data_IF_414171211729
#
_entry.id   IF_414171211729
#
_cell.length_a   1.000
_cell.length_b   1.000
_cell.length_c   1.000
_cell.angle_alpha   90.00
_cell.angle_beta   90.00
_cell.angle_gamma   90.00
#
_symmetry.space_group_name_H-M   'P 1'
#
loop_
_entity.id
_entity.type
_entity.pdbx_description
1 polymer ?
#
# COMPACT_ATOMS: atom_id res chain seq x y z
N UNK A 1 -35.94 -4.44 -5.57
CA UNK A 1 -34.65 -4.69 -4.39
C UNK A 1 -33.17 -5.05 -5.50
N UNK A 2 -32.30 -4.26 -4.75
CA UNK A 2 -31.38 -4.38 -6.15
C UNK A 2 -30.19 -5.29 -4.90
N UNK A 3 -29.62 -6.37 -5.19
CA UNK A 3 -28.60 -7.17 -4.78
C UNK A 3 -27.56 -6.63 -4.24
N UNK A 4 -27.42 -6.24 -2.83
CA UNK A 4 -26.32 -5.63 -1.77
C UNK A 4 -25.29 -6.51 -2.47
N UNK A 5 -24.50 -6.26 -3.31
CA UNK A 5 -23.07 -6.91 -3.72
C UNK A 5 -21.97 -7.00 -2.30
N UNK A 6 -22.45 -8.19 -1.71
CA UNK A 6 -21.69 -8.82 -0.86
C UNK A 6 -20.66 -8.81 -0.81
N UNK A 7 -20.23 -7.48 -0.04
CA UNK A 7 -18.30 -7.02 0.17
C UNK A 7 -17.87 -8.33 0.41
N UNK A 8 -16.89 -8.81 -0.85
CA UNK A 8 -16.09 -10.23 -0.32
C UNK A 8 -15.04 -10.28 1.10
N UNK A 9 -15.10 -11.05 1.23
CA UNK A 9 -14.42 -10.66 2.53
C UNK A 9 -12.49 -10.73 3.22
N UNK A 10 -12.56 -10.53 2.16
CA UNK A 10 -11.13 -9.87 1.73
C UNK A 10 -11.17 -8.09 1.45
N UNK A 11 -12.49 -7.65 1.60
CA UNK A 11 -12.28 -6.19 1.42
C UNK A 11 -12.54 -5.84 3.21
N UNK A 12 -11.39 -5.95 3.93
CA UNK A 12 -11.25 -5.63 5.56
C UNK A 12 -11.73 -4.08 4.98
N UNK A 13 -12.56 -3.87 6.68
CA UNK A 13 -13.14 -2.45 6.62
C UNK A 13 -12.47 -1.30 6.75
N UNK A 14 -11.29 -1.16 7.14
CA UNK A 14 -10.16 -0.36 7.34
C UNK A 14 -9.17 -0.51 5.59
N UNK A 15 -9.12 -1.42 4.84
CA UNK A 15 -8.07 -1.74 3.45
C UNK A 15 -8.59 -1.45 2.15
N UNK A 16 -8.77 -0.62 1.36
CA UNK A 16 -8.68 -0.21 0.02
C UNK A 16 -7.39 -0.85 -0.83
N UNK A 17 -7.63 -2.22 -1.51
CA UNK A 17 -6.59 -2.90 -2.00
C UNK A 17 -6.44 -1.54 -3.28
N UNK A 18 -5.18 -1.28 -3.56
CA UNK A 18 -5.04 -0.70 -5.01
C UNK A 18 -4.22 -1.69 -5.45
N UNK A 19 -4.56 -1.85 -7.16
CA UNK A 19 -3.43 -2.22 -7.91
C UNK A 19 -2.75 -1.34 -8.58
N UNK A 20 -1.44 -1.24 -8.51
CA UNK A 20 -0.53 -0.44 -9.26
C UNK A 20 0.70 -1.23 -9.69
N UNK A 21 1.52 -0.91 -10.87
CA UNK A 21 2.78 -0.68 -11.59
C UNK A 21 3.52 -0.17 -11.40
N UNK A 22 4.97 -0.63 -11.13
CA UNK A 22 6.41 -0.28 -10.55
C UNK A 22 7.40 -0.81 -11.86
N UNK A 23 8.28 0.50 -12.28
CA UNK A 23 9.30 0.09 -13.03
C UNK A 23 10.22 -1.02 -13.07
N UNK A 24 10.63 -1.91 -13.46
CA UNK A 24 11.60 -2.92 -13.05
C UNK A 24 12.83 -2.77 -12.44
N UNK A 25 13.30 -1.42 -12.97
CA UNK A 25 14.59 -1.21 -12.63
C UNK A 25 14.32 -0.26 -11.25
N UNK A 26 13.16 0.24 -10.48
CA UNK A 26 12.87 0.98 -9.49
C UNK A 26 12.37 -0.88 -8.01
N UNK A 27 11.63 -1.81 -8.84
CA UNK A 27 11.73 -2.81 -8.01
C UNK A 27 12.93 -3.57 -7.70
N UNK A 28 13.92 -3.79 -8.39
CA UNK A 28 15.38 -4.08 -7.99
C UNK A 28 15.44 -3.46 -7.36
N UNK A 29 15.85 -2.50 -7.20
CA UNK A 29 16.59 -1.29 -5.82
C UNK A 29 15.69 -1.57 -5.06
N UNK A 30 14.36 -1.64 -4.74
CA UNK A 30 13.70 -2.04 -3.82
C UNK A 30 14.33 -2.92 -3.18
N UNK A 31 13.80 -4.24 -3.81
CA UNK A 31 14.13 -5.52 -3.22
C UNK A 31 15.91 -5.96 -2.59
N UNK A 32 16.49 -5.01 -3.99
CA UNK A 32 17.34 -4.65 -2.99
C UNK A 32 18.76 -4.20 -1.62
N UNK A 33 17.12 -3.39 -0.92
CA UNK A 33 17.35 -2.28 0.39
C UNK A 33 16.01 -2.91 1.32
N UNK A 34 15.39 -3.56 1.11
CA UNK A 34 13.73 -4.54 1.56
C UNK A 34 14.34 -5.47 2.36
N UNK A 35 15.05 -5.71 1.90
CA UNK A 35 15.96 -7.78 2.66
C UNK A 35 15.14 -8.30 2.89
N UNK A 36 14.50 -8.93 4.31
CA UNK A 36 13.70 -9.60 4.73
C UNK A 36 12.22 -8.73 5.41
N UNK A 37 12.19 -7.77 4.97
CA UNK A 37 10.42 -6.64 4.93
C UNK A 37 9.96 -7.48 3.68
N UNK A 38 8.32 -7.34 4.13
CA UNK A 38 7.37 -7.40 3.18
C UNK A 38 7.00 -6.38 2.29
N UNK A 39 6.91 -6.29 0.92
CA UNK A 39 7.18 -5.15 0.01
C UNK A 39 5.44 -4.43 0.48
N UNK A 40 4.75 -4.67 0.59
CA UNK A 40 3.60 -4.12 1.36
C UNK A 40 3.72 -3.18 2.49
N UNK A 41 4.39 -3.60 3.37
CA UNK A 41 5.12 -2.94 4.55
C UNK A 41 6.17 -1.69 4.33
N UNK A 42 6.79 -1.93 3.68
CA UNK A 42 7.76 -1.14 3.02
C UNK A 42 7.24 0.16 2.21
N UNK A 43 6.62 -0.21 0.93
CA UNK A 43 5.57 0.80 0.43
C UNK A 43 4.37 1.29 1.52
N UNK A 44 4.11 0.78 2.13
CA UNK A 44 3.23 1.73 3.37
C UNK A 44 4.11 2.84 4.00
N UNK A 45 5.26 2.72 4.46
CA UNK A 45 6.42 3.17 5.12
C UNK A 45 6.39 4.79 4.10
N UNK A 46 6.84 3.92 3.04
CA UNK A 46 7.61 5.05 1.56
C UNK A 46 6.51 6.53 1.98
N UNK A 47 4.82 5.94 1.99
CA UNK A 47 3.94 6.91 1.76
C UNK A 47 3.49 7.74 2.94
N UNK A 48 4.02 6.90 4.27
CA UNK A 48 3.89 7.83 4.61
C UNK A 48 4.53 8.95 5.36
N UNK A 49 6.25 8.35 5.20
CA UNK A 49 7.43 9.47 5.39
C UNK A 49 7.25 10.44 4.27
N UNK A 50 6.62 10.13 2.65
CA UNK A 50 6.03 11.11 1.80
C UNK A 50 4.92 12.06 2.23
N UNK A 51 3.78 11.38 2.87
CA UNK A 51 2.49 12.55 3.56
C UNK A 51 4.00 13.31 4.32
N UNK A 52 4.29 12.70 5.51
CA UNK A 52 4.88 13.75 6.64
C UNK A 52 5.87 14.28 5.98
N UNK A 53 6.26 14.71 4.61
CA UNK A 53 7.06 15.51 4.18
C UNK A 53 6.17 16.46 3.47
N UNK A 54 5.28 16.13 3.19
CA UNK A 54 4.10 17.20 2.55
C UNK A 54 3.43 17.81 3.73
N UNK A 55 3.76 17.65 4.93
CA UNK A 55 3.07 18.00 6.18
C UNK A 55 1.50 17.74 6.36
N UNK A 56 1.12 16.34 5.77
CA UNK A 56 0.24 15.73 5.79
C UNK A 56 0.51 14.87 6.90
N UNK A 57 0.01 14.85 8.76
CA UNK A 57 -0.32 13.91 9.63
C UNK A 57 -0.65 12.54 9.28
N UNK A 58 0.03 11.68 8.89
CA UNK A 58 -0.13 10.00 8.46
C UNK A 58 -1.29 9.96 10.01
N UNK A 59 -2.47 9.30 9.21
CA UNK A 59 -3.59 8.80 9.85
C UNK A 59 -3.22 7.27 10.56
N UNK A 60 -2.94 6.66 11.75
CA UNK A 60 -3.16 5.03 12.20
C UNK A 60 -4.32 4.70 11.71
#
# INVERSE_FOLDING_TARGET
>A
MQDEKDKKPYDRANSTRRTIRFDDDLLKQIDSVIGNEPFSSWVKTACRNELERLGVKPKN
#
